data_IF_485209019411
#
_entry.id   IF_485209019411
#
_cell.length_a   1.000
_cell.length_b   1.000
_cell.length_c   1.000
_cell.angle_alpha   90.00
_cell.angle_beta   90.00
_cell.angle_gamma   90.00
#
_symmetry.space_group_name_H-M   'P 1'
#
loop_
_entity.id
_entity.type
_entity.pdbx_description
1 polymer ?
#
# COMPACT_ATOMS: atom_id res chain seq x y z
N UNK A 1 -8.57 -9.75 1.45
CA UNK A 1 -7.68 -9.82 2.76
C UNK A 1 -6.82 -10.43 1.99
N UNK A 2 -5.20 -9.73 2.39
CA UNK A 2 -3.82 -10.65 2.15
C UNK A 2 -3.58 -11.61 2.50
N UNK A 3 -3.81 -12.88 1.80
CA UNK A 3 -3.55 -13.79 2.82
C UNK A 3 -2.04 -14.42 1.69
N UNK A 4 -1.18 -14.67 2.90
CA UNK A 4 0.04 -15.10 2.38
C UNK A 4 0.74 -15.21 1.09
N UNK A 5 0.94 -14.22 0.79
CA UNK A 5 2.13 -13.96 -0.35
C UNK A 5 2.86 -12.70 0.58
N UNK A 6 3.84 -13.35 0.85
CA UNK A 6 5.13 -12.69 0.87
C UNK A 6 5.38 -11.40 -0.07
N UNK A 7 5.67 -9.87 0.53
CA UNK A 7 5.90 -9.32 -0.59
C UNK A 7 6.96 -9.89 -1.43
N UNK A 8 6.42 -10.00 -2.84
CA UNK A 8 7.58 -9.95 -3.87
C UNK A 8 8.47 -9.03 -4.25
N UNK A 9 9.51 -8.48 -3.43
CA UNK A 9 10.28 -7.34 -3.51
C UNK A 9 11.04 -6.90 -4.50
N UNK A 10 11.27 -7.98 -6.05
CA UNK A 10 11.51 -8.16 -7.31
C UNK A 10 10.51 -7.25 -8.28
N UNK A 11 9.31 -6.76 -7.41
CA UNK A 11 8.27 -5.68 -8.66
C UNK A 11 8.69 -4.62 -8.14
N UNK A 12 9.53 -4.11 -6.86
CA UNK A 12 9.75 -2.82 -6.90
C UNK A 12 11.32 -2.50 -6.91
N UNK A 13 11.71 -1.46 -7.51
CA UNK A 13 12.64 -0.77 -7.35
C UNK A 13 13.35 -0.70 -6.56
N UNK A 14 14.76 -0.80 -6.21
CA UNK A 14 15.77 -0.31 -4.80
C UNK A 14 15.24 0.73 -4.19
N UNK A 15 15.09 1.69 -5.27
CA UNK A 15 14.97 3.84 -4.76
C UNK A 15 13.37 3.64 -5.00
N UNK A 16 12.48 3.15 -4.39
CA UNK A 16 10.65 3.36 -4.54
C UNK A 16 10.86 3.93 -3.75
N UNK A 17 9.63 5.58 -3.84
CA UNK A 17 9.15 6.31 -3.43
C UNK A 17 8.00 5.88 -3.11
N UNK A 18 7.64 5.74 -1.40
CA UNK A 18 6.27 5.32 -1.02
C UNK A 18 5.60 6.80 -0.38
N UNK A 19 4.68 7.55 -1.24
CA UNK A 19 4.03 8.67 -0.69
C UNK A 19 2.33 8.60 0.28
N UNK A 20 1.82 8.60 1.22
CA UNK A 20 0.66 8.81 1.32
C UNK A 20 0.28 10.13 2.79
N UNK A 21 -0.92 10.27 2.58
CA UNK A 21 -1.20 11.38 3.54
C UNK A 21 -0.61 11.82 4.51
N UNK A 22 0.08 10.59 5.19
CA UNK A 22 0.67 10.84 6.47
C UNK A 22 2.31 9.88 6.57
N UNK A 23 2.62 9.55 5.87
CA UNK A 23 3.96 8.72 5.66
C UNK A 23 4.62 9.33 4.22
N UNK A 24 5.74 9.64 4.69
CA UNK A 24 6.86 9.62 3.12
C UNK A 24 7.85 8.66 3.66
N UNK A 25 8.13 7.34 2.60
CA UNK A 25 9.41 7.40 2.95
C UNK A 25 9.97 6.89 1.23
N UNK A 26 11.73 6.82 1.46
CA UNK A 26 12.28 5.95 0.07
C UNK A 26 13.11 5.41 0.20
N UNK A 27 13.12 4.31 -0.57
CA UNK A 27 14.03 2.98 -0.60
C UNK A 27 12.86 2.01 -0.18
N UNK A 28 13.33 0.66 -0.70
CA UNK A 28 12.58 -0.66 -0.38
C UNK A 28 12.36 -0.89 0.60
N UNK A 29 13.43 -1.12 1.90
CA UNK A 29 13.63 -1.23 3.09
C UNK A 29 12.73 -0.31 4.02
N UNK A 30 12.73 0.06 3.91
CA UNK A 30 11.72 1.45 4.83
C UNK A 30 10.26 1.25 4.50
N UNK A 31 10.03 1.09 2.92
CA UNK A 31 8.95 0.46 2.71
C UNK A 31 8.42 -0.83 3.41
N UNK A 32 9.02 -1.67 3.18
CA UNK A 32 8.82 -3.40 4.36
C UNK A 32 8.36 -2.69 5.43
N UNK A 33 9.36 -2.33 6.24
CA UNK A 33 8.76 -1.57 7.45
C UNK A 33 7.55 -1.33 7.57
N UNK A 34 6.86 -0.33 6.77
CA UNK A 34 5.79 -0.06 6.49
C UNK A 34 4.96 -1.19 6.60
N UNK A 35 5.16 -1.71 5.31
CA UNK A 35 3.89 -2.92 5.18
C UNK A 35 3.98 -4.02 6.84
N UNK A 36 5.25 -4.29 7.18
CA UNK A 36 5.41 -5.00 8.32
C UNK A 36 4.22 -4.22 9.46
N UNK A 37 4.37 -2.86 9.63
CA UNK A 37 3.87 -2.81 10.92
C UNK A 37 2.18 -2.74 10.19
N UNK A 38 1.55 -2.71 9.32
CA UNK A 38 0.36 -2.77 8.77
C UNK A 38 -0.15 -4.59 9.16
N UNK A 39 0.48 -5.11 9.34
CA UNK A 39 0.56 -6.19 9.75
C UNK A 39 0.17 -6.68 11.27
N UNK A 40 -0.07 -5.55 12.25
CA UNK A 40 -0.38 -5.49 13.57
C UNK A 40 -1.77 -5.09 13.40
N UNK A 41 -2.39 -4.66 12.47
CA UNK A 41 -4.17 -4.37 11.82
C UNK A 41 -4.38 -5.53 11.26
N UNK A 42 -5.67 -5.52 11.39
CA UNK A 42 -6.03 -6.52 10.18
C UNK A 42 -6.55 -5.61 8.89
N UNK A 43 -6.49 -5.28 8.13
CA UNK A 43 -6.19 -4.43 6.86
C UNK A 43 -7.22 -5.04 5.98
N UNK A 44 -8.19 -4.09 5.12
CA UNK A 44 -9.51 -4.14 4.27
C UNK A 44 -9.01 -3.40 3.47
N UNK A 45 -8.22 -3.92 2.39
CA UNK A 45 -8.13 -2.95 1.08
C UNK A 45 -9.72 -3.41 0.30
N UNK A 46 -10.86 -2.20 0.12
CA UNK A 46 -11.61 -2.08 -0.89
C UNK A 46 -11.23 -1.57 -2.66
N UNK A 47 -11.01 -1.88 -3.43
CA UNK A 47 -10.79 -1.26 -4.80
C UNK A 47 -11.57 -1.25 -5.43
N UNK A 48 -12.30 0.00 -5.24
CA UNK A 48 -13.03 0.84 -6.12
C UNK A 48 -12.93 1.03 -7.84
N UNK A 49 -12.03 1.59 -8.06
CA UNK A 49 -11.54 1.36 -9.65
C UNK A 49 -9.96 1.34 -9.77
N UNK A 50 -9.23 0.99 -10.96
CA UNK A 50 -8.00 0.60 -11.54
C UNK A 50 -8.25 1.02 -13.07
N UNK A 51 -7.29 2.11 -13.63
CA UNK A 51 -7.37 2.14 -15.15
C UNK A 51 -5.85 2.57 -15.33
N UNK A 52 -5.12 2.55 -16.37
CA UNK A 52 -4.15 3.04 -17.24
C UNK A 52 -4.66 3.85 -17.46
N UNK A 53 -3.58 5.12 -16.61
CA UNK A 53 -3.94 6.79 -16.79
C UNK A 53 -3.15 6.66 -18.52
N UNK A 54 -2.09 6.53 -17.98
CA UNK A 54 -1.32 6.50 -19.90
C UNK A 54 0.02 5.23 -19.92
N UNK A 55 0.78 4.83 -20.82
CA UNK A 55 1.36 3.95 -20.90
C UNK A 55 2.22 3.27 -19.57
N UNK A 56 3.19 4.43 -18.70
CA UNK A 56 3.58 4.51 -17.76
C UNK A 56 3.05 4.69 -16.22
N UNK A 57 1.61 4.92 -16.35
CA UNK A 57 0.78 5.72 -14.98
C UNK A 57 -0.11 4.59 -15.00
N UNK A 58 -0.53 3.41 -13.43
CA UNK A 58 -1.54 2.97 -13.05
C UNK A 58 -2.11 4.08 -12.25
N UNK A 59 -3.36 4.01 -11.93
CA UNK A 59 -4.11 5.18 -10.74
C UNK A 59 -5.29 4.02 -10.57
N UNK A 60 -5.12 3.92 -9.19
CA UNK A 60 -6.09 3.03 -8.63
C UNK A 60 -6.87 3.93 -7.40
N UNK A 61 -8.45 3.96 -7.27
CA UNK A 61 -9.39 4.47 -6.18
C UNK A 61 -9.11 3.48 -5.44
N UNK A 62 -9.01 3.58 -3.80
CA UNK A 62 -9.31 2.52 -3.08
C UNK A 62 -10.00 3.08 -1.52
N UNK A 63 -10.69 2.39 -1.08
CA UNK A 63 -10.71 2.43 0.67
C UNK A 63 -10.22 1.00 1.68
N UNK A 64 -9.42 1.56 2.32
CA UNK A 64 -8.90 0.76 3.28
C UNK A 64 -9.18 1.09 4.60
N UNK A 65 -9.93 -0.29 5.07
CA UNK A 65 -10.38 -0.63 6.34
C UNK A 65 -9.67 -1.35 7.08
N UNK A 66 -9.08 -0.66 7.99
CA UNK A 66 -8.08 -0.93 9.41
C UNK A 66 -8.92 -1.01 10.67
N UNK A 67 -8.41 -2.40 11.63
CA UNK A 67 -8.83 -2.47 12.97
C UNK A 67 -7.65 -3.18 13.33
N UNK A 68 -7.01 -2.30 14.65
CA UNK A 68 -6.30 -2.50 15.37
C UNK A 68 -6.41 -3.80 16.16
N UNK A 69 -5.75 -4.85 16.40
CA UNK A 69 -5.74 -6.09 16.48
C UNK A 69 -5.72 -6.14 18.16
N UNK A 70 -4.16 -5.13 18.53
CA UNK A 70 -3.33 -5.35 19.64
C UNK A 70 -4.25 -4.45 21.19
N UNK A 71 -4.99 -3.53 20.61
CA UNK A 71 -6.03 -2.43 21.43
C UNK A 71 -6.88 -2.98 21.96
N UNK A 72 -7.53 -3.16 23.60
CA UNK A 72 -8.87 -3.82 23.78
C UNK A 72 -10.02 -3.28 23.41
N UNK A 73 -10.45 -2.01 23.01
CA UNK A 73 -10.83 -1.10 22.31
C UNK A 73 -11.05 -1.56 20.65
N UNK A 74 -10.21 -2.32 20.37
CA UNK A 74 -10.27 -2.52 19.12
C UNK A 74 -10.80 -1.10 17.86
N UNK A 75 -10.03 -0.34 17.80
CA UNK A 75 -10.55 0.95 16.97
C UNK A 75 -10.15 0.64 15.84
N UNK A 76 -11.54 1.11 14.76
CA UNK A 76 -11.23 0.59 13.63
C UNK A 76 -11.14 2.31 12.45
N UNK A 77 -10.42 2.09 11.88
CA UNK A 77 -9.87 3.45 11.02
C UNK A 77 -10.41 3.17 9.69
N UNK A 78 -11.06 4.24 8.73
CA UNK A 78 -11.41 3.73 7.07
C UNK A 78 -10.95 5.07 6.60
N UNK A 79 -9.76 4.68 5.49
CA UNK A 79 -9.11 5.38 4.03
C UNK A 79 -9.63 5.82 3.30
N UNK A 80 -9.88 6.75 2.64
CA UNK A 80 -9.87 6.39 1.45
C UNK A 80 -9.15 7.43 0.48
N UNK A 81 -8.47 6.69 -0.44
CA UNK A 81 -7.05 6.73 -1.13
C UNK A 81 -7.20 6.75 -2.64
N UNK A 82 -6.68 7.67 -3.48
CA UNK A 82 -5.88 7.45 -4.41
C UNK A 82 -4.68 7.09 -4.97
N UNK A 83 -4.09 6.10 -5.50
CA UNK A 83 -2.56 5.80 -5.50
C UNK A 83 -2.39 5.77 -7.01
N UNK A 84 -1.35 6.40 -7.63
CA UNK A 84 -0.45 6.73 -8.92
C UNK A 84 0.70 5.84 -8.50
N UNK A 85 1.21 4.78 -9.73
CA UNK A 85 2.30 3.69 -9.83
C UNK A 85 3.04 4.45 -11.19
N UNK A 86 4.03 4.80 -11.53
CA UNK A 86 4.50 4.87 -12.12
C UNK A 86 5.65 3.18 -12.37
N UNK A 87 5.62 2.86 -13.30
CA UNK A 87 5.99 1.69 -13.75
C UNK A 87 7.77 2.50 -14.90
N UNK A 88 8.63 1.65 -14.87
CA UNK A 88 9.66 1.58 -15.26
C UNK A 88 9.95 1.09 -16.29
N UNK A 89 9.95 1.59 -17.56
CA UNK A 89 9.70 0.18 -18.71
C UNK A 89 11.12 -0.39 -18.60
N UNK A 90 12.03 -0.35 -18.01
CA UNK A 90 13.43 -0.86 -18.29
C UNK A 90 13.63 -2.00 -16.86
N UNK A 91 12.95 -2.56 -16.18
CA UNK A 91 12.31 -3.85 -15.59
C UNK A 91 11.60 -5.07 -16.23
#
# INVERSE_FOLDING_TARGET
>A
MFSGGAINGSIYSKDIVFQDPVTYVVGLDMYKAVISFLGLFNVKLHLHDIHVATDYLITARWTMDMTVKVLPWRPQLSFTGTTQYTVDPDV
#
